data_IF_594256672407
#
_entry.id   IF_594256672407
#
_cell.length_a   1.000
_cell.length_b   1.000
_cell.length_c   1.000
_cell.angle_alpha   90.00
_cell.angle_beta   90.00
_cell.angle_gamma   90.00
#
_symmetry.space_group_name_H-M   'P 1'
#
loop_
_entity.id
_entity.type
_entity.pdbx_description
1 polymer ?
#
# COMPACT_ATOMS: atom_id res chain seq x y z
N UNK A 1 7.97 -28.87 10.04
CA UNK A 1 8.06 -27.39 10.10
C UNK A 1 6.59 -26.64 10.52
N UNK A 2 5.63 -27.40 9.91
CA UNK A 2 4.48 -26.28 9.70
C UNK A 2 3.96 -26.09 11.21
N UNK A 3 4.26 -27.09 12.65
CA UNK A 3 3.26 -26.91 13.82
C UNK A 3 4.35 -25.85 14.59
N UNK A 4 5.27 -25.19 14.33
CA UNK A 4 6.25 -24.07 15.39
C UNK A 4 5.40 -22.49 14.64
N UNK A 5 4.87 -22.66 13.49
CA UNK A 5 4.81 -21.30 12.52
C UNK A 5 3.01 -20.85 13.46
N UNK A 6 2.25 -22.08 13.61
CA UNK A 6 1.16 -21.63 14.07
C UNK A 6 1.31 -21.78 16.02
N UNK A 7 2.15 -22.34 16.12
CA UNK A 7 2.59 -21.53 18.23
C UNK A 7 3.36 -20.36 18.12
N UNK A 8 3.51 -19.73 17.05
CA UNK A 8 4.15 -18.23 16.80
C UNK A 8 3.28 -17.44 16.69
N UNK A 9 2.33 -17.40 15.95
CA UNK A 9 0.79 -17.16 15.48
C UNK A 9 -0.02 -16.87 16.47
N UNK A 10 -0.34 -18.14 17.45
CA UNK A 10 -0.81 -17.86 18.60
C UNK A 10 0.08 -17.29 19.79
N UNK A 11 0.89 -16.90 20.00
CA UNK A 11 2.05 -16.13 20.74
C UNK A 11 1.31 -14.86 20.58
N UNK A 12 1.70 -14.77 19.11
CA UNK A 12 1.54 -13.43 18.78
C UNK A 12 0.03 -12.66 19.18
N UNK A 13 -0.83 -13.32 18.84
CA UNK A 13 -2.00 -13.14 19.40
C UNK A 13 -2.70 -12.91 21.10
N UNK A 14 -1.96 -13.73 21.62
CA UNK A 14 -1.65 -13.86 23.35
C UNK A 14 -1.53 -12.17 23.61
N UNK A 15 0.05 -11.73 22.95
CA UNK A 15 0.72 -10.25 22.80
C UNK A 15 -0.69 -9.31 22.81
N UNK A 16 -0.38 -9.38 21.58
CA UNK A 16 -1.78 -8.18 20.85
C UNK A 16 -3.04 -8.20 21.30
N UNK A 17 -3.59 -9.64 22.11
CA UNK A 17 -4.72 -9.47 22.93
C UNK A 17 -4.24 -8.70 24.39
N UNK A 18 -3.32 -9.12 25.18
CA UNK A 18 -2.80 -8.72 26.32
C UNK A 18 -2.39 -7.16 26.14
N UNK A 19 -2.05 -6.58 24.93
CA UNK A 19 -1.78 -5.24 24.66
C UNK A 19 -3.15 -4.47 24.51
N UNK A 20 -3.96 -5.11 24.00
CA UNK A 20 -5.29 -4.39 23.64
C UNK A 20 -6.10 -4.37 25.12
N UNK A 21 -6.18 -5.61 26.01
CA UNK A 21 -6.37 -5.11 27.22
C UNK A 21 -6.16 -4.12 28.02
N UNK A 22 -4.84 -3.74 28.24
CA UNK A 22 -3.98 -2.65 29.21
C UNK A 22 -4.30 -1.55 28.52
N UNK A 23 -4.61 -1.18 26.99
CA UNK A 23 -5.15 0.21 26.18
C UNK A 23 -6.62 0.07 27.09
N UNK A 24 -7.50 -0.67 26.99
CA UNK A 24 -8.74 -0.32 27.18
C UNK A 24 -9.10 -0.15 28.96
N UNK A 25 -8.23 -1.21 29.75
CA UNK A 25 -7.96 -0.76 31.03
C UNK A 25 -7.77 0.89 31.36
N UNK A 26 -6.44 0.60 30.65
CA UNK A 26 -6.37 2.50 30.81
C UNK A 26 -7.64 3.46 29.99
N UNK A 27 -8.00 3.51 29.25
CA UNK A 27 -9.32 4.16 28.71
C UNK A 27 -10.14 4.24 29.69
N UNK A 28 -10.63 3.35 30.93
CA UNK A 28 -11.33 3.19 31.91
C UNK A 28 -10.95 3.81 33.52
N UNK A 29 -9.67 4.58 33.04
CA UNK A 29 -9.25 5.19 34.56
C UNK A 29 -9.70 6.50 34.15
N UNK A 30 -10.26 7.44 35.43
CA UNK A 30 -11.13 8.80 35.39
C UNK A 30 -9.90 9.41 35.32
N UNK A 31 -8.52 9.20 35.39
CA UNK A 31 -7.45 10.35 36.11
C UNK A 31 -6.26 9.82 35.10
N UNK A 32 -5.84 11.03 34.91
CA UNK A 32 -4.79 11.07 33.51
C UNK A 32 -3.17 10.57 34.03
N UNK A 33 -3.19 10.52 35.17
CA UNK A 33 -1.98 9.95 36.10
C UNK A 33 -2.11 8.31 35.69
N UNK A 34 -3.18 7.67 36.51
CA UNK A 34 -3.81 6.09 36.27
C UNK A 34 -3.61 6.20 34.74
N UNK A 35 -3.68 6.55 33.81
CA UNK A 35 -3.89 6.44 32.67
C UNK A 35 -2.80 5.99 31.97
N UNK A 36 -1.75 6.89 32.32
CA UNK A 36 -0.03 6.74 31.94
C UNK A 36 -0.12 5.20 32.75
N UNK A 37 0.30 5.23 33.82
CA UNK A 37 0.34 3.96 34.59
C UNK A 37 0.10 3.14 33.97
N UNK A 38 -1.26 2.96 33.40
CA UNK A 38 -1.42 1.39 32.66
C UNK A 38 -1.06 1.19 31.30
N UNK A 39 -0.43 2.55 30.54
CA UNK A 39 0.53 2.32 29.47
C UNK A 39 1.61 1.86 29.45
N UNK A 40 2.08 2.09 30.72
CA UNK A 40 3.70 2.00 30.56
C UNK A 40 3.84 0.53 31.14
N UNK A 41 2.84 0.02 31.28
CA UNK A 41 3.05 -1.69 31.46
C UNK A 41 2.75 -2.29 30.18
N UNK A 42 2.52 -1.70 28.84
CA UNK A 42 2.56 -1.82 27.57
C UNK A 42 3.90 -2.39 27.06
N UNK A 43 4.59 -3.79 26.79
CA UNK A 43 5.85 -4.02 26.44
C UNK A 43 6.07 -3.21 25.03
N UNK A 44 7.02 -2.16 25.36
CA UNK A 44 7.36 -1.33 24.28
C UNK A 44 8.79 -2.18 23.50
N UNK A 45 8.40 -2.20 22.07
CA UNK A 45 9.30 -2.78 21.37
C UNK A 45 10.67 -1.72 20.85
N UNK A 46 10.50 -0.88 21.45
CA UNK A 46 11.63 0.27 21.13
C UNK A 46 12.19 0.62 22.00
N UNK A 47 13.88 1.09 22.37
CA UNK A 47 14.34 1.11 23.37
C UNK A 47 14.70 2.48 23.43
N UNK A 48 14.01 2.65 24.69
CA UNK A 48 13.46 4.13 25.72
C UNK A 48 14.68 5.40 25.02
N UNK A 49 14.13 5.95 24.61
CA UNK A 49 14.94 6.97 24.70
C UNK A 49 15.22 8.23 25.64
N UNK A 50 16.33 7.95 26.32
CA UNK A 50 15.99 8.52 27.78
C UNK A 50 16.45 10.25 27.39
N UNK A 51 15.81 11.26 26.66
CA UNK A 51 16.04 12.68 26.11
C UNK A 51 16.45 13.18 27.46
N UNK A 52 17.62 13.41 27.89
CA UNK A 52 17.85 13.96 29.17
C UNK A 52 18.18 15.80 28.51
N UNK A 53 17.25 16.19 29.20
CA UNK A 53 17.53 17.93 28.82
C UNK A 53 17.77 18.38 30.41
N UNK A 54 19.27 18.45 30.04
CA UNK A 54 20.07 18.71 30.82
C UNK A 54 20.30 19.06 32.54
N UNK A 55 21.08 19.05 32.85
CA UNK A 55 21.47 19.56 34.21
C UNK A 55 23.27 19.00 34.68
N UNK A 56 23.72 20.34 34.75
CA UNK A 56 25.00 19.93 34.94
C UNK A 56 25.57 19.80 36.39
N UNK A 57 27.24 18.74 36.62
CA UNK A 57 28.14 18.75 37.71
C UNK A 57 27.74 17.62 37.96
N UNK A 58 28.90 16.52 38.11
CA UNK A 58 29.94 16.55 39.15
C UNK A 58 30.49 15.50 39.00
N UNK A 59 31.65 14.78 39.18
CA UNK A 59 32.43 13.62 39.56
C UNK A 59 32.94 12.38 39.24
N UNK A 60 34.03 12.36 38.14
CA UNK A 60 34.69 10.92 38.89
C UNK A 60 34.93 9.89 38.08
N UNK A 61 36.00 9.71 37.16
CA UNK A 61 36.80 8.69 37.13
C UNK A 61 35.26 7.48 36.62
N UNK A 62 34.80 7.37 35.44
CA UNK A 62 34.19 6.44 35.08
C UNK A 62 34.49 6.29 33.67
N UNK A 63 35.49 7.19 32.65
CA UNK A 63 35.05 7.73 31.26
C UNK A 63 35.58 6.99 30.76
N UNK A 64 36.63 6.43 30.30
CA UNK A 64 37.26 5.55 29.02
C UNK A 64 36.42 4.63 28.42
N UNK A 65 35.97 3.66 29.64
CA UNK A 65 34.84 2.54 28.90
C UNK A 65 33.74 3.21 28.71
N UNK A 66 33.08 3.47 29.16
CA UNK A 66 32.01 4.50 29.15
C UNK A 66 31.65 5.64 27.62
N UNK A 67 32.92 6.05 27.11
CA UNK A 67 32.62 7.13 26.21
C UNK A 67 33.14 6.23 25.00
N UNK A 68 33.48 5.06 24.53
CA UNK A 68 33.43 3.98 23.82
C UNK A 68 32.41 3.45 23.37
N UNK A 69 31.60 2.96 24.38
CA UNK A 69 30.25 2.44 24.71
C UNK A 69 29.19 3.43 24.14
N UNK A 70 29.94 4.76 24.62
CA UNK A 70 28.62 5.74 23.91
C UNK A 70 29.08 6.53 22.93
N UNK A 71 29.66 6.58 21.95
CA UNK A 71 30.57 6.71 20.70
C UNK A 71 30.08 5.75 19.87
N UNK A 72 29.81 4.74 19.88
CA UNK A 72 29.25 2.70 19.30
C UNK A 72 27.67 3.00 19.86
N UNK A 73 27.29 3.49 20.57
CA UNK A 73 25.76 3.83 20.78
C UNK A 73 25.37 5.22 19.56
N UNK A 74 25.94 6.31 19.79
CA UNK A 74 25.88 7.30 18.94
C UNK A 74 25.56 6.91 17.15
N UNK A 75 26.78 6.14 16.73
CA UNK A 75 27.10 5.55 15.72
C UNK A 75 25.62 4.85 15.21
N UNK A 76 25.67 3.40 16.23
CA UNK A 76 24.43 2.43 15.89
C UNK A 76 23.48 3.72 15.55
N UNK A 77 22.99 4.55 16.82
CA UNK A 77 21.89 5.19 16.98
C UNK A 77 21.40 6.00 15.08
N UNK A 78 22.83 6.61 14.50
CA UNK A 78 22.98 7.30 13.17
C UNK A 78 22.55 6.39 12.15
N UNK A 79 22.69 5.29 12.47
CA UNK A 79 22.69 4.09 11.31
C UNK A 79 21.60 3.62 11.31
N UNK A 80 20.98 3.60 12.66
CA UNK A 80 19.30 2.89 12.79
C UNK A 80 18.60 3.82 12.42
N UNK A 81 18.69 5.27 12.36
CA UNK A 81 17.99 6.42 12.00
C UNK A 81 18.42 6.17 10.34
N UNK A 82 18.91 6.63 10.09
CA UNK A 82 19.49 6.51 8.34
C UNK A 82 18.76 5.28 8.04
N UNK A 83 18.75 3.62 8.60
CA UNK A 83 18.30 2.88 8.22
C UNK A 83 16.96 2.94 8.27
N UNK A 84 16.04 3.45 8.77
CA UNK A 84 14.59 3.72 9.15
C UNK A 84 14.33 4.78 8.51
N UNK A 85 14.91 5.76 8.19
CA UNK A 85 14.26 6.57 7.22
C UNK A 85 14.97 6.01 6.01
N UNK A 86 15.82 5.52 5.59
CA UNK A 86 15.69 4.68 4.19
C UNK A 86 14.82 3.40 4.27
N UNK A 87 14.31 2.84 5.01
CA UNK A 87 12.77 1.89 4.83
C UNK A 87 11.43 2.80 4.77
N UNK A 88 11.35 3.65 5.95
CA UNK A 88 10.24 4.66 5.69
C UNK A 88 9.86 5.15 4.75
N UNK A 89 11.13 6.20 4.08
CA UNK A 89 10.93 6.57 2.91
C UNK A 89 11.06 6.32 1.34
N UNK A 90 11.91 5.28 1.76
CA UNK A 90 12.30 4.21 0.59
C UNK A 90 13.80 4.75 -0.27
N UNK A 91 14.54 4.23 -1.30
CA UNK A 91 14.71 4.85 -2.46
C UNK A 91 13.15 5.89 -2.64
N UNK A 92 13.01 6.84 -2.55
CA UNK A 92 12.20 8.10 -3.09
C UNK A 92 12.47 8.04 -4.17
N UNK A 93 13.79 8.19 -4.98
CA UNK A 93 13.85 7.98 -6.15
C UNK A 93 13.61 7.12 -7.18
N UNK A 94 13.45 5.37 -6.30
CA UNK A 94 12.74 4.40 -7.40
C UNK A 94 11.72 4.22 -7.53
N UNK A 95 10.85 4.45 -6.22
CA UNK A 95 9.26 4.78 -6.81
C UNK A 95 8.62 5.64 -7.15
N UNK A 96 9.14 6.53 -7.38
CA UNK A 96 8.33 7.97 -8.35
C UNK A 96 8.25 7.97 -9.49
N UNK A 97 9.55 7.03 -10.24
CA UNK A 97 9.43 6.72 -11.72
C UNK A 97 8.99 5.79 -11.73
N UNK A 98 9.17 4.46 -11.09
CA UNK A 98 8.17 3.73 -11.45
C UNK A 98 6.25 3.86 -10.91
N UNK A 99 6.24 4.72 -10.48
CA UNK A 99 4.45 4.88 -10.05
C UNK A 99 3.88 5.61 -10.74
N UNK A 100 4.66 6.90 -11.63
CA UNK A 100 4.64 7.45 -12.91
C UNK A 100 4.69 6.99 -14.32
N UNK A 101 5.91 5.75 -14.30
CA UNK A 101 5.76 5.02 -15.76
C UNK A 101 4.52 4.01 -15.40
N UNK A 102 3.95 3.71 -14.18
CA UNK A 102 2.90 2.43 -14.25
C UNK A 102 1.41 3.17 -14.20
N UNK A 103 1.45 4.26 -13.80
CA UNK A 103 0.14 5.12 -14.08
C UNK A 103 0.02 5.96 -15.82
N UNK A 104 0.99 6.08 -15.95
CA UNK A 104 1.41 6.53 -17.74
C UNK A 104 0.95 5.30 -18.57
N UNK A 105 1.15 3.73 -18.10
CA UNK A 105 1.15 2.76 -18.75
C UNK A 105 -0.32 2.78 -18.94
N UNK A 106 -1.13 3.18 -17.76
CA UNK A 106 -2.58 2.29 -17.25
C UNK A 106 -3.27 3.29 -18.26
N UNK A 107 -2.80 4.96 -18.41
CA UNK A 107 -3.63 5.20 -19.44
C UNK A 107 -3.31 4.96 -20.95
N UNK A 108 -2.55 4.67 -21.30
CA UNK A 108 -2.23 4.37 -23.11
C UNK A 108 -2.97 3.21 -23.13
N UNK A 109 -2.86 2.23 -22.02
CA UNK A 109 -3.80 1.21 -21.84
C UNK A 109 -4.78 1.32 -22.28
N UNK A 110 -5.65 2.71 -21.55
CA UNK A 110 -7.14 3.15 -21.30
C UNK A 110 -7.42 3.08 -22.55
N UNK A 111 -6.50 4.03 -23.42
CA UNK A 111 -6.47 5.24 -24.61
C UNK A 111 -6.97 4.16 -25.77
N UNK A 112 -5.87 3.10 -25.85
CA UNK A 112 -5.53 1.56 -26.48
C UNK A 112 -7.28 1.06 -26.54
N UNK A 113 -7.58 0.53 -25.39
CA UNK A 113 -8.77 0.00 -25.57
C UNK A 113 -10.18 0.86 -25.98
N UNK A 114 -10.14 2.18 -25.63
CA UNK A 114 -11.07 2.96 -25.94
C UNK A 114 -11.02 3.09 -27.59
N UNK A 115 -9.85 3.22 -28.20
CA UNK A 115 -9.89 2.99 -29.62
C UNK A 115 -10.20 2.17 -30.67
N UNK A 116 -9.80 0.57 -30.11
CA UNK A 116 -10.02 -0.25 -30.59
C UNK A 116 -11.43 -0.70 -30.46
N UNK A 117 -12.43 -0.22 -29.21
CA UNK A 117 -13.68 -0.04 -29.29
C UNK A 117 -14.17 0.53 -29.67
N UNK A 118 -14.01 1.91 -30.16
CA UNK A 118 -14.46 3.03 -31.55
C UNK A 118 -14.08 2.06 -32.48
N UNK A 119 -13.15 1.75 -33.16
CA UNK A 119 -12.76 0.83 -33.90
C UNK A 119 -14.10 -0.11 -34.66
N UNK A 120 -13.96 -1.07 -33.43
CA UNK A 120 -15.08 -2.05 -33.89
C UNK A 120 -16.88 -1.52 -33.83
N UNK A 121 -16.71 -0.59 -32.83
CA UNK A 121 -17.89 0.05 -33.75
C UNK A 121 -18.70 0.71 -35.04
N UNK A 122 -17.04 1.46 -35.19
CA UNK A 122 -17.12 1.87 -36.97
C UNK A 122 -17.68 0.69 -37.79
N UNK A 123 -16.31 -0.51 -37.78
CA UNK A 123 -16.42 -1.57 -38.36
C UNK A 123 -18.34 -2.26 -38.34
N UNK A 124 -18.83 -2.24 -37.07
CA UNK A 124 -19.97 -2.96 -36.50
C UNK A 124 -21.37 -1.82 -37.69
N UNK A 125 -20.59 -0.86 -37.74
CA UNK A 125 -22.03 0.53 -38.18
C UNK A 125 -21.68 -0.11 -39.83
N UNK A 126 -20.61 -0.02 -40.14
CA UNK A 126 -20.51 -0.10 -41.69
C UNK A 126 -21.19 -1.72 -42.17
N UNK A 127 -20.72 -2.59 -41.28
CA UNK A 127 -21.94 -3.99 -41.35
C UNK A 127 -22.96 -4.36 -41.46
N UNK A 128 -23.37 -3.66 -40.53
CA UNK A 128 -25.43 -2.99 -40.18
C UNK A 128 -25.39 -2.22 -41.86
N UNK A 129 -24.60 -1.61 -42.31
CA UNK A 129 -25.11 -0.79 -43.51
C UNK A 129 -24.89 -1.32 -44.49
N UNK A 130 -23.80 -2.22 -44.89
CA UNK A 130 -23.92 -3.53 -45.94
C UNK A 130 -25.04 -4.41 -45.68
N UNK A 131 -25.45 -5.18 -44.63
CA UNK A 131 -26.45 -5.85 -44.32
C UNK A 131 -27.56 -5.31 -44.82
N UNK A 132 -27.85 -3.78 -44.83
CA UNK A 132 -29.04 -3.25 -44.68
C UNK A 132 -29.14 -3.06 -45.63
N UNK A 133 -28.50 -2.94 -46.90
CA UNK A 133 -28.22 -2.73 -48.66
C UNK A 133 -28.42 -3.41 -49.06
N UNK A 134 -27.93 -4.76 -48.63
CA UNK A 134 -27.71 -6.26 -49.13
C UNK A 134 -29.34 -6.46 -49.23
N UNK A 135 -30.04 -6.42 -48.06
CA UNK A 135 -31.27 -6.52 -47.89
C UNK A 135 -32.30 -6.13 -48.68
N UNK A 136 -32.45 -4.79 -48.76
CA UNK A 136 -33.16 -3.65 -49.70
C UNK A 136 -32.91 -4.37 -51.17
N UNK A 137 -31.30 -4.53 -51.64
CA UNK A 137 -31.21 -5.15 -53.01
C UNK A 137 -31.72 -6.48 -53.34
N UNK A 138 -31.90 -7.34 -52.28
CA UNK A 138 -33.14 -8.14 -52.28
C UNK A 138 -34.17 -8.42 -52.34
N UNK A 139 -34.64 -7.21 -51.85
CA UNK A 139 -36.34 -7.02 -52.08
C UNK A 139 -36.53 -6.69 -53.26
N UNK A 140 -35.67 -5.92 -53.81
CA UNK A 140 -35.99 -4.85 -55.16
C UNK A 140 -36.18 -6.63 -55.75
N UNK A 141 -34.59 -7.40 -56.47
CA UNK A 141 -35.15 -8.28 -57.17
C UNK A 141 -35.85 -9.51 -57.22
N UNK A 142 -36.23 -9.46 -55.91
CA UNK A 142 -37.98 -10.89 -55.68
C UNK A 142 -38.68 -9.51 -56.24
N UNK A 143 -39.12 -8.47 -55.97
CA UNK A 143 -40.01 -7.77 -56.47
C UNK A 143 -40.20 -8.02 -58.17
N UNK A 144 -38.99 -7.70 -58.62
CA UNK A 144 -38.86 -8.03 -60.04
C UNK A 144 -38.61 -9.34 -60.55
N UNK A 145 -38.57 -9.84 -59.82
CA UNK A 145 -38.56 -11.79 -60.21
C UNK A 145 -39.86 -12.34 -60.14
N UNK A 146 -40.66 -11.69 -59.29
CA UNK A 146 -42.29 -11.39 -58.83
C UNK A 146 -43.11 -11.29 -59.93
N UNK A 147 -42.49 -10.41 -60.37
CA UNK A 147 -43.15 -9.65 -61.51
C UNK A 147 -42.92 -9.94 -62.75
N UNK A 148 -41.97 -10.28 -63.34
CA UNK A 148 -41.83 -11.05 -64.74
C UNK A 148 -42.27 -12.61 -64.82
N UNK A 149 -42.47 -13.55 -63.13
CA UNK A 149 -43.12 -14.85 -63.06
C UNK A 149 -44.18 -15.10 -63.51
N UNK A 150 -45.02 -13.27 -63.24
CA UNK A 150 -46.71 -13.73 -63.11
C UNK A 150 -47.39 -13.23 -64.77
N UNK A 151 -45.94 -12.82 -65.72
CA UNK A 151 -46.33 -12.33 -66.60
C UNK A 151 -46.40 -13.04 -68.20
#
# INVERSE_FOLDING_TARGET
MFSLHNADTLMQYGRELNQMRLLVEAESCKSSEDKLSQLDLIPRHFPEATIDIRSQDSNGTLHKSTEIASELRVRNRAVYRADLRKQLLGEEKKRKEEGSDDLMKHEEKQENIANELLSLTRSLKQNMTIAGNVLKDDNKVQSVDLFTFFK
#
